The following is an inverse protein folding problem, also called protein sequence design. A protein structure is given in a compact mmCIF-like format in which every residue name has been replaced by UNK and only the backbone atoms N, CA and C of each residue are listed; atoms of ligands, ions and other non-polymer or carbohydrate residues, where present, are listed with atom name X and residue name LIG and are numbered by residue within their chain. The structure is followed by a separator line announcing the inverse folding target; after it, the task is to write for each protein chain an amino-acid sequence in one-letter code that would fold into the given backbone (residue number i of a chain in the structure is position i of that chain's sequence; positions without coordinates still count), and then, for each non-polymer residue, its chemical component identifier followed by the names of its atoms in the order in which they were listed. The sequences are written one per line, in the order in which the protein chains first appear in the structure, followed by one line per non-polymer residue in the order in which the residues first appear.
data_IF_078394261160
#
_entry.id   IF_078394261160
#
_cell.length_a   1.000
_cell.length_b   1.000
_cell.length_c   1.000
_cell.angle_alpha   90.00
_cell.angle_beta   90.00
_cell.angle_gamma   90.00
#
_symmetry.space_group_name_H-M   'P 1'
#
loop_
_entity.id
_entity.type
_entity.pdbx_description
1 polymer ?
#
# COMPACT_ATOMS: atom_id res chain seq x y z
N UNK A 1 -0.72 5.97 8.84
CA UNK A 1 0.24 5.11 7.90
C UNK A 1 1.62 5.56 8.21
N UNK A 2 2.08 6.74 8.37
CA UNK A 2 3.67 7.10 8.09
C UNK A 2 4.53 6.39 9.10
N UNK A 3 3.95 6.55 10.20
CA UNK A 3 5.01 5.83 11.43
C UNK A 3 5.32 4.60 11.69
N UNK A 4 3.93 3.44 10.75
CA UNK A 4 4.46 2.12 10.97
C UNK A 4 4.87 1.93 9.88
N UNK A 5 5.08 2.89 8.49
CA UNK A 5 6.14 2.84 7.37
C UNK A 5 7.47 2.72 7.70
N UNK A 6 7.43 3.80 8.63
CA UNK A 6 8.86 3.82 9.62
C UNK A 6 9.21 2.51 10.61
N UNK A 7 9.02 2.42 11.14
CA UNK A 7 8.18 0.91 12.11
C UNK A 7 8.86 -0.07 11.62
N UNK A 8 8.43 -0.53 9.85
CA UNK A 8 8.28 -1.71 9.54
C UNK A 8 9.77 -1.29 8.53
N UNK A 9 10.84 -0.40 8.19
CA UNK A 9 11.59 -0.03 7.51
C UNK A 9 12.59 -0.08 8.68
N UNK A 10 12.63 0.49 9.74
CA UNK A 10 13.43 -0.10 11.25
C UNK A 10 13.66 -1.47 11.29
N UNK A 11 12.48 -2.02 11.58
CA UNK A 11 12.48 -3.98 12.02
C UNK A 11 13.61 -4.93 10.85
N UNK A 12 12.86 -4.23 9.27
CA UNK A 12 13.08 -4.59 7.61
C UNK A 12 14.79 -4.24 8.19
N UNK A 13 15.14 -3.45 8.41
CA UNK A 13 16.82 -2.71 8.30
C UNK A 13 17.77 -3.64 9.56
N UNK A 14 17.04 -3.63 10.63
CA UNK A 14 17.86 -4.10 11.63
C UNK A 14 17.68 -5.81 11.73
N UNK A 15 16.93 -5.84 10.79
CA UNK A 15 17.07 -7.79 10.35
C UNK A 15 17.88 -7.96 9.27
N UNK A 16 18.36 -6.95 8.84
CA UNK A 16 19.64 -6.83 7.51
C UNK A 16 19.16 -7.06 6.55
N UNK A 17 17.90 -6.29 6.16
CA UNK A 17 17.59 -6.35 4.76
C UNK A 17 18.04 -4.71 4.61
N UNK A 18 18.39 -4.75 2.90
CA UNK A 18 18.52 -3.30 2.57
C UNK A 18 17.03 -3.01 2.25
N UNK A 19 16.41 -1.87 2.16
CA UNK A 19 15.30 -0.89 2.00
C UNK A 19 15.14 0.17 1.82
N UNK A 20 14.36 -0.04 0.97
CA UNK A 20 14.28 1.26 -0.04
C UNK A 20 13.04 1.53 0.35
N UNK A 21 12.15 3.28 0.73
CA UNK A 21 11.33 3.80 1.21
C UNK A 21 10.82 4.52 -0.12
N UNK A 22 9.61 4.08 -0.86
CA UNK A 22 8.76 5.11 -1.84
C UNK A 22 7.71 6.15 -1.41
N UNK A 23 7.80 7.48 -1.15
CA UNK A 23 6.62 7.88 -0.45
C UNK A 23 5.77 7.99 -1.74
N UNK A 24 4.57 7.99 -1.39
CA UNK A 24 3.56 8.06 -2.22
C UNK A 24 2.84 9.35 -2.01
N UNK A 25 3.54 10.15 -1.31
CA UNK A 25 3.06 11.96 -0.83
C UNK A 25 4.95 12.42 -0.87
N UNK A 26 5.45 12.66 -1.85
CA UNK A 26 6.51 13.27 -1.93
C UNK A 26 6.34 15.25 -1.89
N UNK A 27 6.63 15.78 -1.00
CA UNK A 27 6.81 17.00 -1.14
C UNK A 27 6.59 17.55 -2.48
N UNK A 28 5.75 18.75 -2.95
CA UNK A 28 5.68 19.29 -4.64
C UNK A 28 7.10 20.20 -4.84
N UNK A 29 7.13 20.00 -5.79
CA UNK A 29 8.38 20.56 -6.53
C UNK A 29 7.86 21.01 -7.94
N UNK A 30 7.64 22.17 -8.33
CA UNK A 30 7.25 23.60 -7.26
C UNK A 30 5.80 23.89 -6.71
N UNK A 31 6.31 24.94 -5.33
CA UNK A 31 5.28 24.37 -3.96
C UNK A 31 3.99 24.76 -4.56
N UNK A 32 4.05 25.77 -5.59
CA UNK A 32 2.82 26.51 -6.05
C UNK A 32 1.41 25.37 -6.43
N UNK A 33 1.84 24.12 -6.90
CA UNK A 33 0.86 23.36 -7.32
C UNK A 33 -0.13 22.71 -6.41
N UNK A 34 0.43 22.61 -5.15
CA UNK A 34 0.10 22.36 -3.89
C UNK A 34 -1.78 22.73 -4.16
N UNK A 35 -2.44 24.06 -4.59
CA UNK A 35 -3.44 24.96 -4.48
C UNK A 35 -4.37 24.81 -5.37
N UNK A 36 -4.50 23.66 -6.17
CA UNK A 36 -5.88 22.91 -6.95
C UNK A 36 -6.08 21.21 -6.35
N UNK A 37 -6.63 21.03 -5.79
CA UNK A 37 -6.86 19.78 -4.83
C UNK A 37 -6.67 18.35 -6.30
N UNK A 38 -7.39 18.60 -7.33
CA UNK A 38 -7.42 17.69 -8.50
C UNK A 38 -6.14 17.14 -9.07
N UNK A 39 -5.52 18.55 -9.79
CA UNK A 39 -4.18 18.51 -10.65
C UNK A 39 -3.16 18.53 -9.65
N UNK A 40 -3.01 18.67 -8.25
CA UNK A 40 -2.13 18.09 -7.12
C UNK A 40 -2.19 16.24 -7.56
N UNK A 41 -3.65 15.29 -7.23
CA UNK A 41 -3.40 14.05 -7.74
C UNK A 41 -3.05 13.65 -8.73
N UNK A 42 -3.29 14.04 -10.00
CA UNK A 42 -3.13 13.48 -10.96
C UNK A 42 -1.09 13.93 -11.49
N UNK A 43 -0.57 15.29 -11.03
CA UNK A 43 0.97 15.29 -10.83
C UNK A 43 1.46 13.93 -10.22
N UNK A 44 1.11 14.14 -9.14
CA UNK A 44 1.42 12.92 -8.10
C UNK A 44 1.49 11.39 -8.40
N UNK A 45 0.43 11.10 -9.39
CA UNK A 45 0.25 9.57 -9.85
C UNK A 45 1.64 9.94 -11.15
N UNK A 46 1.61 10.97 -11.85
CA UNK A 46 2.44 11.27 -12.37
C UNK A 46 4.07 10.90 -12.62
N UNK A 47 3.93 11.51 -10.83
CA UNK A 47 5.22 11.47 -10.45
C UNK A 47 6.09 9.70 -10.13
N UNK A 48 4.63 9.22 -9.15
CA UNK A 48 5.22 8.25 -8.70
C UNK A 48 4.78 6.79 -9.27
N UNK A 49 4.58 6.89 -10.87
CA UNK A 49 4.44 5.57 -11.37
C UNK A 49 5.92 5.79 -11.99
N UNK A 50 6.40 6.44 -12.51
CA UNK A 50 7.58 6.16 -12.85
C UNK A 50 8.71 5.62 -11.95
N UNK A 51 8.78 6.41 -10.47
CA UNK A 51 9.84 6.25 -9.46
C UNK A 51 9.12 4.41 -8.88
N UNK A 52 7.97 4.46 -8.82
CA UNK A 52 7.83 2.87 -8.27
C UNK A 52 8.07 1.51 -9.37
N UNK A 53 8.30 2.36 -10.81
CA UNK A 53 8.93 1.22 -11.83
C UNK A 53 10.11 1.00 -11.62
N UNK A 54 11.13 2.44 -11.57
CA UNK A 54 12.60 2.36 -11.04
C UNK A 54 12.59 1.07 -10.06
N UNK A 55 11.51 1.82 -8.96
CA UNK A 55 12.41 0.93 -7.52
C UNK A 55 11.72 -0.28 -7.58
N UNK A 56 10.59 -0.72 -8.06
CA UNK A 56 10.40 -2.38 -8.70
C UNK A 56 11.52 -2.82 -9.56
N UNK A 57 12.38 -2.19 -10.29
CA UNK A 57 13.45 -2.52 -11.06
C UNK A 57 15.02 -3.11 -10.27
N UNK A 58 14.84 -2.84 -8.98
CA UNK A 58 15.94 -2.92 -8.52
C UNK A 58 15.70 -3.61 -6.69
N UNK A 59 14.22 -4.23 -6.53
CA UNK A 59 13.92 -4.97 -5.61
C UNK A 59 13.35 -6.23 -6.06
N UNK A 60 13.53 -7.08 -4.91
CA UNK A 60 12.30 -8.15 -5.10
C UNK A 60 10.96 -8.52 -4.28
N UNK A 61 11.07 -8.19 -3.52
CA UNK A 61 9.45 -7.93 -2.73
C UNK A 61 9.68 -6.49 -2.78
N UNK A 62 7.97 -5.91 -2.49
CA UNK A 62 7.13 -5.02 -2.24
C UNK A 62 6.50 -5.10 -0.87
N UNK A 63 6.88 -3.81 -0.04
CA UNK A 63 5.93 -3.71 0.93
C UNK A 63 4.52 -2.73 0.73
N UNK A 64 3.52 -2.72 0.23
CA UNK A 64 2.74 -1.80 -0.24
C UNK A 64 1.60 -1.12 1.13
N UNK A 65 1.93 -0.11 1.77
CA UNK A 65 1.10 -0.02 2.85
C UNK A 65 -0.70 1.04 2.16
N UNK A 66 -1.46 -0.03 2.35
CA UNK A 66 -3.14 0.03 1.93
C UNK A 66 -3.98 0.60 2.68
N UNK A 67 -5.00 1.41 2.00
CA UNK A 67 -6.10 1.53 2.93
C UNK A 67 -7.05 1.82 2.02
N UNK A 68 -8.33 1.79 3.04
CA UNK A 68 -9.66 1.98 2.01
C UNK A 68 -9.47 3.57 1.09
N UNK A 69 -10.63 3.60 0.26
CA UNK A 69 -11.08 4.67 -0.71
C UNK A 69 -10.07 4.93 -1.79
N UNK A 70 -10.36 6.76 -2.47
CA UNK A 70 -9.11 7.01 -3.43
C UNK A 70 -8.07 6.14 -3.54
N UNK A 71 -7.09 6.14 -2.50
CA UNK A 71 -5.61 5.78 -2.31
C UNK A 71 -5.86 4.45 -2.97
N UNK A 72 -6.31 3.51 -2.72
CA UNK A 72 -6.23 2.03 -2.89
C UNK A 72 -6.02 2.44 -4.67
N UNK A 73 -7.47 2.69 -5.28
CA UNK A 73 -7.38 3.13 -6.75
C UNK A 73 -6.39 3.71 -7.27
N UNK A 74 -5.47 4.75 -6.64
CA UNK A 74 -4.56 5.69 -7.23
C UNK A 74 -3.27 5.23 -7.16
N UNK A 75 -3.06 4.77 -5.64
CA UNK A 75 -1.74 4.19 -5.29
C UNK A 75 -1.20 2.79 -5.19
N UNK A 76 -2.02 2.09 -4.13
CA UNK A 76 -1.76 0.72 -3.65
C UNK A 76 -2.21 -0.04 -4.84
N UNK A 77 -2.84 0.00 -5.79
CA UNK A 77 -3.42 -0.95 -6.94
C UNK A 77 -2.71 -0.63 -8.23
N UNK A 78 -2.21 0.08 -8.66
CA UNK A 78 -1.09 0.61 -9.14
C UNK A 78 0.01 -0.30 -8.69
N UNK A 79 0.47 -0.03 -7.82
CA UNK A 79 2.04 -0.45 -7.19
C UNK A 79 2.00 -2.29 -7.29
N UNK A 80 0.29 -2.63 -6.55
CA UNK A 80 0.07 -4.09 -7.03
C UNK A 80 0.84 -4.60 -8.17
N UNK A 81 0.13 -3.68 -9.38
CA UNK A 81 -0.06 -4.38 -10.68
C UNK A 81 1.35 -4.52 -11.03
N UNK A 82 2.53 -3.03 -10.89
CA UNK A 82 3.58 -2.57 -11.94
C UNK A 82 4.56 -3.77 -11.14
N UNK A 83 4.60 -3.75 -9.98
CA UNK A 83 5.08 -4.74 -8.87
C UNK A 83 5.19 -6.58 -9.41
N UNK A 84 3.88 -7.19 -9.39
CA UNK A 84 3.73 -8.02 -10.15
C UNK A 84 3.80 -8.07 -12.07
N UNK A 85 3.84 -6.99 -12.42
CA UNK A 85 4.13 -6.93 -13.56
C UNK A 85 6.01 -7.22 -14.05
N UNK A 86 6.85 -6.83 -13.09
CA UNK A 86 8.24 -6.64 -12.95
C UNK A 86 8.75 -8.44 -12.14
N UNK A 87 7.45 -8.77 -11.50
CA UNK A 87 8.19 -10.07 -11.18
C UNK A 87 8.30 -10.46 -9.58
N UNK A 88 7.97 -9.00 -8.97
CA UNK A 88 8.02 -8.92 -7.69
C UNK A 88 6.94 -10.03 -6.42
N UNK A 89 7.73 -10.08 -5.67
CA UNK A 89 6.52 -10.69 -4.51
C UNK A 89 6.09 -9.36 -3.83
N UNK A 90 4.60 -9.07 -3.90
CA UNK A 90 3.86 -8.14 -3.26
C UNK A 90 3.46 -8.83 -1.65
N UNK A 91 3.47 -7.82 -0.73
CA UNK A 91 2.82 -7.56 0.44
C UNK A 91 2.17 -6.79 0.91
N UNK A 92 0.80 -6.47 0.18
CA UNK A 92 -0.15 -6.19 0.85
C UNK A 92 -0.69 -5.65 2.59
N UNK A 93 0.17 -4.53 3.03
CA UNK A 93 -0.60 -4.10 4.33
C UNK A 93 -2.15 -3.25 4.66
N UNK A 94 -3.01 -4.29 4.62
CA UNK A 94 -3.90 -3.14 4.89
C UNK A 94 -4.63 -2.29 6.02
N UNK A 95 -4.88 -1.15 6.06
CA UNK A 95 -4.79 -0.49 7.41
C UNK A 95 -6.04 0.58 7.01
N UNK A 96 -6.77 0.18 7.14
CA UNK A 96 -8.36 1.15 7.12
C UNK A 96 -9.77 0.41 7.78
N UNK A 97 -10.27 1.31 8.72
CA UNK A 97 -11.61 0.90 9.79
C UNK A 97 -12.40 0.70 8.18
N UNK A 98 -12.60 1.45 7.37
CA UNK A 98 -13.88 0.75 6.58
C UNK A 98 -13.65 -0.09 5.55
N UNK A 99 -13.25 -0.80 6.04
CA UNK A 99 -12.45 -2.11 4.92
C UNK A 99 -14.05 -3.20 4.67
N UNK A 100 -14.98 -3.24 5.35
CA UNK A 100 -16.28 -3.67 5.03
C UNK A 100 -17.38 -2.86 4.27
N UNK A 101 -17.20 -1.83 4.17
CA UNK A 101 -18.22 -0.97 3.26
C UNK A 101 -17.65 -0.43 2.31
N UNK A 102 -16.09 -0.51 2.38
CA UNK A 102 -15.45 0.04 1.13
C UNK A 102 -15.36 -1.66 0.51
N UNK A 103 -15.13 -2.42 0.90
CA UNK A 103 -15.16 -3.83 0.03
C UNK A 103 -16.35 -4.28 -0.97
N UNK A 104 -17.90 -3.95 0.24
CA UNK A 104 -19.48 -4.13 -0.38
C UNK A 104 -18.99 -3.58 -1.66
N UNK A 105 -18.75 -2.13 -1.75
CA UNK A 105 -19.16 -1.17 -2.78
C UNK A 105 -18.29 -1.12 -3.89
N UNK A 106 -16.78 -1.76 -3.89
CA UNK A 106 -15.41 -1.59 -4.89
C UNK A 106 -15.29 -3.00 -4.98
N UNK A 107 -15.61 -3.94 -4.28
CA UNK A 107 -15.21 -5.72 -4.70
C UNK A 107 -14.79 -6.13 -5.59
N UNK A 108 -15.41 -5.52 -6.89
CA UNK A 108 -15.45 -6.11 -8.71
C UNK A 108 -13.95 -5.39 -8.92
N UNK A 109 -13.86 -4.26 -8.35
CA UNK A 109 -12.37 -4.00 -8.93
C UNK A 109 -11.17 -3.48 -7.85
N UNK A 110 -11.37 -3.89 -6.81
CA UNK A 110 -10.59 -4.53 -5.90
C UNK A 110 -10.04 -6.01 -5.42
N UNK A 111 -11.42 -6.60 -6.19
CA UNK A 111 -10.75 -8.28 -6.11
C UNK A 111 -9.16 -8.76 -7.26
N UNK A 112 -9.67 -8.40 -8.19
CA UNK A 112 -8.85 -8.42 -9.30
C UNK A 112 -7.52 -8.52 -9.55
N UNK A 113 -7.36 -7.06 -8.44
CA UNK A 113 -5.59 -6.39 -8.23
C UNK A 113 -5.64 -6.60 -6.69
N UNK A 114 -5.92 -7.06 -6.32
CA UNK A 114 -5.67 -7.63 -4.62
C UNK A 114 -5.18 -8.97 -4.94
N UNK A 115 -6.12 -9.80 -5.69
CA UNK A 115 -5.43 -11.08 -5.41
C UNK A 115 -4.47 -11.16 -5.93
N UNK A 116 -3.72 -10.77 -6.64
CA UNK A 116 -2.21 -10.90 -7.46
C UNK A 116 -1.40 -10.75 -6.45
N UNK A 117 -1.77 -9.88 -4.93
CA UNK A 117 -0.53 -10.00 -3.82
C UNK A 117 -0.05 -11.47 -3.38
N UNK A 118 0.89 -11.23 -2.78
CA UNK A 118 1.04 -12.79 -2.09
C UNK A 118 0.76 -13.13 -1.20
N UNK A 119 1.08 -11.49 -0.02
CA UNK A 119 0.50 -11.82 1.20
C UNK A 119 -0.76 -10.60 1.48
N UNK A 120 -1.75 -10.34 2.11
CA UNK A 120 -2.38 -9.85 2.89
C UNK A 120 -2.20 -9.56 4.19
N UNK A 121 -1.20 -8.68 4.66
CA UNK A 121 -1.32 -8.35 5.97
C UNK A 121 -2.21 -7.16 6.68
N UNK A 122 -3.09 -7.57 7.67
CA UNK A 122 -3.87 -7.05 8.46
C UNK A 122 -3.83 -6.75 10.14
N UNK A 123 -4.22 -5.51 10.67
CA UNK A 123 -4.05 -5.51 12.15
C UNK A 123 -4.94 -6.24 13.11
N UNK A 124 -5.79 -6.80 12.57
CA UNK A 124 -7.04 -6.97 13.97
C UNK A 124 -7.43 -8.41 13.12
N UNK A 125 -8.23 -9.21 14.06
CA UNK A 125 -9.03 -10.19 13.88
C UNK A 125 -10.37 -9.96 13.13
N UNK A 126 -10.92 -8.55 13.49
CA UNK A 126 -11.96 -8.25 12.53
C UNK A 126 -11.49 -7.45 11.22
N UNK A 127 -10.82 -7.36 10.91
CA UNK A 127 -10.29 -6.91 9.68
C UNK A 127 -10.12 -8.39 8.66
N UNK A 128 -9.22 -9.24 9.80
CA UNK A 128 -8.95 -10.82 8.47
C UNK A 128 -10.57 -10.83 8.18
N UNK A 129 -11.64 -11.36 9.53
CA UNK A 129 -12.91 -11.89 8.87
C UNK A 129 -13.45 -11.11 7.91
N UNK A 130 -13.67 -9.36 8.25
CA UNK A 130 -14.22 -8.92 6.91
C UNK A 130 -13.35 -9.28 5.69
N UNK A 131 -12.46 -9.83 5.55
CA UNK A 131 -11.54 -10.19 4.09
C UNK A 131 -11.57 -11.35 3.87
N UNK A 132 -11.64 -12.43 5.17
CA UNK A 132 -12.46 -13.57 4.67
C UNK A 132 -13.71 -13.54 4.29
N UNK A 133 -14.49 -13.14 4.51
CA UNK A 133 -16.10 -13.36 3.81
C UNK A 133 -16.08 -12.14 2.08
N UNK A 134 -15.26 -12.20 1.72
CA UNK A 134 -14.90 -11.88 0.35
C UNK A 134 -14.05 -12.70 -0.60
N UNK A 135 -14.03 -13.91 0.16
CA UNK A 135 -12.86 -14.61 0.07
C UNK A 135 -11.11 -15.00 0.25
N UNK A 136 -10.84 -14.01 0.54
CA UNK A 136 -9.24 -13.58 0.79
C UNK A 136 -8.74 -14.47 2.28
N UNK A 137 -7.58 -14.95 1.84
CA UNK A 137 -6.69 -15.19 3.20
C UNK A 137 -5.59 -14.39 3.82
N UNK A 138 -6.12 -13.67 4.58
CA UNK A 138 -5.60 -12.30 5.03
C UNK A 138 -4.41 -12.98 6.58
N UNK A 139 -3.42 -12.38 6.76
CA UNK A 139 -2.97 -12.52 7.84
C UNK A 139 -2.48 -11.60 8.83
N UNK A 140 -3.28 -11.87 10.25
CA UNK A 140 -3.20 -11.01 11.25
C UNK A 140 -1.42 -10.48 12.07
N UNK A 141 -1.18 -9.65 11.71
CA UNK A 141 0.07 -8.84 12.17
C UNK A 141 -0.13 -7.54 12.55
N UNK A 142 -0.52 -7.78 14.17
CA UNK A 142 -1.03 -6.42 14.99
C UNK A 142 0.11 -5.57 15.06
N UNK A 143 -0.25 -4.73 14.78
CA UNK A 143 0.25 -3.03 15.65
C UNK A 143 0.92 -3.47 16.72
N UNK A 144 2.05 -3.54 16.98
CA UNK A 144 2.90 -2.73 18.15
C UNK A 144 2.74 -1.72 18.17
N UNK A 145 1.86 -1.61 19.31
CA UNK A 145 2.04 -0.16 19.76
C UNK A 145 2.79 -0.01 20.57
N UNK A 146 3.94 0.91 20.21
CA UNK A 146 5.00 1.37 21.17
C UNK A 146 4.42 2.31 22.14
N UNK A 147 3.94 1.84 22.95
CA UNK A 147 3.47 2.93 24.21
C UNK A 147 4.77 3.38 25.12
N UNK A 148 6.18 3.26 25.06
CA UNK A 148 7.34 3.60 25.19
C UNK A 148 6.84 5.50 25.29
#
# INVERSE_FOLDING_TARGET
MANQTRQLFELLTAAGAEVELLPTNPPYRPAWVGKVSFLRAVIRLLTYIPALWFACGRNKVIHVMANSGWSWHLFAAPAVLIARLRGLRVVVNYRGGGAETFLAGHILTIKPVLSRAHFLAVPSGFLKEVFIRYGFKPFVVPNIVDLS
#
